data_IF_762926887958
#
_entry.id   IF_762926887958
#
_cell.length_a   1.000
_cell.length_b   1.000
_cell.length_c   1.000
_cell.angle_alpha   90.00
_cell.angle_beta   90.00
_cell.angle_gamma   90.00
#
_symmetry.space_group_name_H-M   'P 1'
#
loop_
_entity.id
_entity.type
_entity.pdbx_description
1 polymer ?
#
# COMPACT_ATOMS: atom_id res chain seq x y z
N UNK A 1 17.04 -24.12 15.74
CA UNK A 1 17.79 -23.19 15.08
C UNK A 1 16.11 -22.72 13.93
N UNK A 2 15.08 -22.47 14.23
CA UNK A 2 14.22 -22.06 13.17
C UNK A 2 13.68 -20.86 13.84
N UNK A 3 13.94 -20.04 14.61
CA UNK A 3 13.56 -18.71 15.19
C UNK A 3 14.24 -17.48 14.27
N UNK A 4 15.21 -17.42 13.90
CA UNK A 4 15.91 -16.37 13.13
C UNK A 4 15.11 -15.53 12.14
N UNK A 5 14.59 -16.99 11.40
CA UNK A 5 13.38 -16.26 9.96
C UNK A 5 12.34 -16.01 10.56
N UNK A 6 11.79 -16.72 11.60
CA UNK A 6 10.59 -15.91 12.09
C UNK A 6 10.55 -14.71 12.87
N UNK A 7 11.54 -14.18 13.65
CA UNK A 7 11.52 -13.06 14.05
C UNK A 7 11.89 -12.42 12.97
N UNK A 8 12.79 -12.71 11.98
CA UNK A 8 12.63 -11.33 10.68
C UNK A 8 11.79 -11.18 10.14
N UNK A 9 10.62 -12.04 9.72
CA UNK A 9 9.30 -11.61 9.35
C UNK A 9 8.13 -10.97 10.29
N UNK A 10 8.57 -10.32 11.83
CA UNK A 10 8.14 -9.20 12.39
C UNK A 10 9.17 -8.05 12.92
N UNK A 11 9.57 -7.28 11.91
CA UNK A 11 10.30 -6.72 12.20
C UNK A 11 9.51 -5.56 11.13
N UNK A 12 9.02 -5.78 9.85
CA UNK A 12 8.67 -4.68 8.94
C UNK A 12 7.47 -4.03 9.18
N UNK A 13 7.80 -2.38 9.94
CA UNK A 13 6.65 -2.07 10.63
C UNK A 13 6.08 -1.15 9.46
N UNK A 14 6.94 -0.76 8.43
CA UNK A 14 6.52 0.36 7.21
C UNK A 14 7.03 -0.68 6.51
N UNK A 15 6.01 -0.40 4.87
CA UNK A 15 6.37 -0.60 3.63
C UNK A 15 6.08 0.81 2.57
N UNK A 16 7.36 1.19 1.88
CA UNK A 16 6.82 1.98 1.00
C UNK A 16 6.81 1.37 -0.23
N UNK A 17 6.05 1.31 -1.52
CA UNK A 17 5.73 0.82 -2.69
C UNK A 17 5.70 1.87 -3.39
N UNK A 18 6.12 1.95 -4.75
CA UNK A 18 6.53 2.57 -5.41
C UNK A 18 6.28 2.48 -7.21
N UNK A 19 5.20 2.60 -7.79
CA UNK A 19 4.64 2.10 -8.81
C UNK A 19 5.18 3.49 -9.88
N UNK A 20 5.51 3.09 -11.00
CA UNK A 20 6.01 4.34 -12.11
C UNK A 20 4.51 4.34 -12.37
N UNK A 21 4.64 5.15 -13.81
CA UNK A 21 3.69 4.89 -14.92
C UNK A 21 3.00 3.58 -15.04
N UNK A 22 3.84 2.48 -15.28
CA UNK A 22 2.48 1.61 -15.03
C UNK A 22 1.81 0.65 -13.96
N UNK A 23 1.93 1.88 -12.87
CA UNK A 23 0.89 1.15 -11.47
C UNK A 23 1.84 0.16 -10.51
N UNK A 24 1.26 -0.44 -9.93
CA UNK A 24 2.36 -1.59 -8.68
C UNK A 24 1.50 -2.91 -9.98
N UNK A 25 2.96 -4.29 -10.18
CA UNK A 25 2.07 -4.92 -10.49
C UNK A 25 0.99 -5.82 -10.03
N UNK A 26 0.52 -6.47 -10.64
CA UNK A 26 -0.75 -6.78 -10.15
C UNK A 26 -0.70 -8.50 -8.92
N UNK A 27 -1.26 -7.94 -7.68
CA UNK A 27 -0.99 -9.04 -6.37
C UNK A 27 0.07 -8.67 -5.52
N UNK A 28 0.53 -7.86 -5.79
CA UNK A 28 2.26 -7.46 -5.31
C UNK A 28 2.03 -6.98 -4.05
N UNK A 29 0.88 -6.62 -3.23
CA UNK A 29 0.99 -6.51 -1.96
C UNK A 29 -0.09 -7.67 -1.08
N UNK A 30 -0.21 -8.58 -1.89
CA UNK A 30 -0.90 -10.17 -1.37
C UNK A 30 0.40 -10.85 -0.62
N UNK A 31 1.31 -10.53 -1.00
CA UNK A 31 2.59 -11.02 -0.70
C UNK A 31 3.32 -10.54 1.11
N UNK A 32 2.22 -9.35 1.36
CA UNK A 32 2.22 -8.90 2.46
C UNK A 32 1.14 -8.69 3.37
N UNK A 33 -0.01 -9.30 2.84
CA UNK A 33 -1.13 -9.52 3.36
C UNK A 33 -1.37 -9.93 4.74
N UNK A 34 -0.18 -10.63 5.38
CA UNK A 34 -0.41 -11.54 6.26
C UNK A 34 1.20 -11.41 6.98
N UNK A 35 1.57 -9.81 6.80
CA UNK A 35 2.58 -9.62 7.20
C UNK A 35 2.38 -9.11 8.76
N UNK A 36 2.58 -9.93 9.90
CA UNK A 36 2.58 -9.29 11.27
C UNK A 36 2.69 -8.15 11.70
N UNK A 37 4.35 -7.42 11.79
CA UNK A 37 4.52 -6.68 12.24
C UNK A 37 4.23 -5.05 11.25
N UNK A 38 3.26 -5.52 9.85
CA UNK A 38 3.22 -3.77 8.90
C UNK A 38 2.38 -2.81 9.79
N UNK A 39 2.40 -1.83 10.11
CA UNK A 39 1.90 -0.51 10.62
C UNK A 39 1.63 0.24 9.57
N UNK A 40 2.08 0.65 8.96
CA UNK A 40 2.66 1.38 8.18
C UNK A 40 2.86 1.26 6.95
N UNK A 41 1.80 1.74 5.54
CA UNK A 41 2.07 1.18 3.96
C UNK A 41 1.99 2.53 3.53
N UNK A 42 2.62 2.99 2.64
CA UNK A 42 2.89 4.31 1.69
C UNK A 42 2.88 3.46 0.34
N UNK A 43 1.89 4.22 -0.49
CA UNK A 43 2.01 3.57 -1.73
C UNK A 43 1.93 4.59 -3.02
N UNK A 44 2.99 4.86 -3.96
CA UNK A 44 3.06 5.78 -4.68
C UNK A 44 2.50 5.11 -5.98
N UNK A 45 1.61 5.21 -6.62
CA UNK A 45 1.27 4.27 -7.74
C UNK A 45 0.50 5.02 -8.54
N UNK A 46 0.19 4.97 -10.01
CA UNK A 46 -0.73 5.16 -10.63
C UNK A 46 -1.94 4.96 -10.33
N UNK A 47 -1.79 3.84 -10.58
CA UNK A 47 -3.31 2.84 -10.77
C UNK A 47 -2.71 1.74 -9.52
N UNK A 48 -3.83 1.43 -8.54
CA UNK A 48 -4.05 -0.15 -7.45
C UNK A 48 -5.11 -0.73 -7.99
N UNK A 49 -5.02 -2.22 -8.28
CA UNK A 49 -5.59 -2.83 -8.49
C UNK A 49 -6.95 -2.93 -7.35
N UNK A 50 -8.22 -3.67 -7.49
CA UNK A 50 -8.73 -4.37 -6.99
C UNK A 50 -8.27 -5.58 -5.54
N UNK A 51 -7.36 -6.15 -6.37
CA UNK A 51 -6.63 -7.36 -5.63
C UNK A 51 -5.90 -6.87 -3.95
N UNK A 52 -5.15 -5.59 -5.03
CA UNK A 52 -4.35 -4.61 -3.92
C UNK A 52 -5.50 -4.09 -2.80
N UNK A 53 -5.99 -3.32 -3.37
CA UNK A 53 -7.32 -3.26 -2.09
C UNK A 53 -7.61 -3.85 -0.84
N UNK A 54 -8.12 -5.38 -1.60
CA UNK A 54 -8.14 -6.67 -0.55
C UNK A 54 -7.65 -6.88 -0.04
N UNK A 55 -5.54 -6.82 -0.36
CA UNK A 55 -4.71 -7.18 0.28
C UNK A 55 -4.47 -6.26 1.07
N UNK A 56 -4.38 -4.74 1.10
CA UNK A 56 -4.32 -3.81 2.04
C UNK A 56 -5.75 -4.01 3.29
N UNK A 57 -6.86 -3.80 2.78
CA UNK A 57 -7.97 -4.35 4.23
C UNK A 57 -7.74 -5.60 4.70
N UNK A 58 -6.93 -6.47 4.39
CA UNK A 58 -6.76 -7.64 5.06
C UNK A 58 -5.53 -7.91 5.96
N UNK A 59 -4.80 -6.84 5.83
CA UNK A 59 -3.33 -6.82 6.91
C UNK A 59 -4.23 -5.86 8.07
N UNK A 60 -3.96 -7.02 9.20
CA UNK A 60 -4.83 -6.91 10.42
C UNK A 60 -4.02 -5.74 11.83
N UNK A 61 -2.86 -5.23 11.21
CA UNK A 61 -1.97 -4.16 12.20
C UNK A 61 -1.71 -3.27 11.46
N UNK A 62 -2.70 -2.84 10.46
CA UNK A 62 -2.35 -1.72 9.76
C UNK A 62 -2.82 -0.09 10.16
N UNK A 63 -2.08 0.57 10.75
CA UNK A 63 -2.56 1.48 11.31
C UNK A 63 -2.73 2.59 10.16
N UNK A 64 -1.51 2.95 9.66
CA UNK A 64 -1.44 4.27 8.91
C UNK A 64 -1.74 3.68 7.70
N UNK A 65 -2.13 4.53 6.06
CA UNK A 65 -2.16 4.29 4.94
C UNK A 65 -1.64 5.53 4.20
N UNK A 66 -0.64 5.70 3.70
CA UNK A 66 -0.85 6.90 3.07
C UNK A 66 -0.87 6.88 1.07
N UNK A 67 -1.52 7.11 0.62
CA UNK A 67 -2.21 7.19 -0.69
C UNK A 67 -1.63 8.54 -1.34
N UNK A 68 -0.70 7.99 -2.41
CA UNK A 68 -0.63 9.00 -3.87
C UNK A 68 -0.89 8.65 -5.36
N UNK A 69 -2.06 7.75 -5.79
CA UNK A 69 -2.84 7.49 -6.73
C UNK A 69 -3.87 7.78 -7.42
N UNK A 70 -4.61 7.40 -8.20
CA UNK A 70 -5.41 7.78 -8.84
C UNK A 70 -6.69 6.70 -7.98
N UNK A 71 -7.83 7.37 -7.50
CA UNK A 71 -8.78 5.98 -6.68
C UNK A 71 -10.27 7.01 -6.88
N UNK A 72 -11.03 6.18 -6.97
CA UNK A 72 -12.67 6.36 -7.00
C UNK A 72 -13.03 6.59 -5.44
N UNK A 73 -13.83 7.47 -5.57
CA UNK A 73 -14.33 7.98 -3.77
C UNK A 73 -15.06 6.77 -2.28
N UNK A 74 -15.69 5.33 -3.60
CA UNK A 74 -16.28 4.77 -2.73
C UNK A 74 -15.03 4.04 -2.20
N UNK A 75 -14.10 3.05 -2.95
CA UNK A 75 -12.49 2.87 -3.11
C UNK A 75 -12.16 3.00 -1.10
N UNK A 76 -11.64 4.60 -1.56
CA UNK A 76 -10.97 5.35 -0.72
C UNK A 76 -11.95 5.53 0.76
N UNK A 77 -13.69 5.49 0.69
CA UNK A 77 -14.50 5.77 1.76
C UNK A 77 -14.00 4.29 2.26
N UNK A 78 -14.25 3.08 1.57
CA UNK A 78 -14.15 1.83 2.06
C UNK A 78 -12.75 1.35 3.27
N UNK A 79 -11.60 2.23 2.33
CA UNK A 79 -10.26 2.24 3.04
C UNK A 79 -10.61 2.81 4.77
N UNK A 80 -11.16 4.67 4.29
CA UNK A 80 -10.85 5.58 5.56
C UNK A 80 -11.87 4.59 6.72
N UNK A 81 -13.28 3.71 6.21
CA UNK A 81 -13.56 2.60 7.49
C UNK A 81 -13.12 1.90 8.16
N UNK A 82 -11.86 1.50 7.26
CA UNK A 82 -11.54 -0.20 7.93
C UNK A 82 -9.99 0.13 8.41
N UNK A 83 -9.30 1.40 7.99
CA UNK A 83 -8.24 1.49 8.39
C UNK A 83 -8.16 2.89 9.36
N UNK A 84 -7.63 2.81 10.35
CA UNK A 84 -7.41 4.08 11.08
C UNK A 84 -7.10 5.67 11.34
N UNK A 85 -5.97 5.46 10.13
CA UNK A 85 -5.09 7.07 9.57
C UNK A 85 -4.98 6.85 8.37
N UNK A 86 -5.65 7.28 7.27
CA UNK A 86 -6.03 7.20 6.54
C UNK A 86 -5.79 8.69 5.24
N UNK A 87 -4.26 8.72 5.01
CA UNK A 87 -3.98 10.05 4.28
C UNK A 87 -3.75 9.56 2.28
N UNK A 88 -4.43 10.63 1.53
CA UNK A 88 -4.89 10.73 0.78
C UNK A 88 -4.90 11.79 -0.25
N UNK A 89 -3.68 11.71 -1.49
CA UNK A 89 -3.26 12.88 -2.56
C UNK A 89 -3.96 11.75 -3.47
N UNK A 90 -4.83 12.86 -4.09
CA UNK A 90 -4.24 12.43 -5.55
C UNK A 90 -3.58 12.58 -6.36
N UNK A 91 -2.92 11.78 -7.36
CA UNK A 91 -2.09 12.15 -8.64
C UNK A 91 -2.18 13.44 -8.98
N UNK A 92 -1.03 13.97 -9.08
CA UNK A 92 -1.50 15.07 -10.23
C UNK A 92 -0.66 15.35 -11.50
N UNK A 93 -0.73 15.79 -12.85
CA UNK A 93 -0.31 16.23 -13.92
C UNK A 93 1.32 16.17 -13.79
N UNK A 94 1.57 16.44 -12.60
CA UNK A 94 3.38 16.69 -12.41
C UNK A 94 4.11 16.05 -11.46
N UNK A 95 3.03 15.18 -10.85
CA UNK A 95 3.75 13.91 -10.21
C UNK A 95 3.80 12.65 -11.18
N UNK A 96 3.12 12.51 -12.43
CA UNK A 96 2.86 11.75 -13.59
C UNK A 96 3.98 11.80 -14.09
N UNK A 97 3.98 13.22 -14.62
CA UNK A 97 5.72 13.71 -15.45
C UNK A 97 6.54 13.53 -14.70
N UNK A 98 6.56 13.43 -13.04
CA UNK A 98 7.74 13.13 -12.35
C UNK A 98 8.17 11.63 -12.56
N UNK A 99 7.17 11.25 -12.86
CA UNK A 99 7.23 9.40 -12.77
C UNK A 99 7.76 8.80 -13.81
N UNK A 100 7.94 9.38 -14.72
CA UNK A 100 8.21 8.81 -16.12
C UNK A 100 9.50 9.26 -16.82
N UNK A 101 10.60 9.88 -16.07
CA UNK A 101 11.62 10.44 -16.09
C UNK A 101 12.81 9.45 -15.48
N UNK A 102 12.23 8.39 -14.56
CA UNK A 102 12.84 7.72 -13.93
C UNK A 102 13.09 6.06 -14.83
#
# INVERSE_FOLDING_TARGET
MMDALAQRRLALEHLELKGGAMGLPDECLVLFDAHPGNKRLVIAAEIISNHDIIAILSMPNLQYLDLLTLMDDRTLETLKNNIPRVKYKPLSALDRLASSLL
#
